data_IF_961948800000
#
_entry.id   IF_961948800000
#
_cell.length_a   1.000
_cell.length_b   1.000
_cell.length_c   1.000
_cell.angle_alpha   90.00
_cell.angle_beta   90.00
_cell.angle_gamma   90.00
#
_symmetry.space_group_name_H-M   'P 1'
#
loop_
_entity.id
_entity.type
_entity.pdbx_description
1 polymer ?
#
# COMPACT_ATOMS: atom_id res chain seq x y z
N UNK A 1 7.54 -19.49 -22.84
CA UNK A 1 8.35 -20.48 -22.00
C UNK A 1 10.04 -20.26 -21.86
N UNK A 2 11.00 -20.50 -22.80
CA UNK A 2 12.30 -20.02 -22.27
C UNK A 2 12.44 -18.97 -21.78
N UNK A 3 11.94 -17.95 -22.33
CA UNK A 3 12.36 -16.74 -21.81
C UNK A 3 11.85 -16.29 -20.30
N UNK A 4 10.63 -16.86 -19.95
CA UNK A 4 10.17 -17.40 -18.68
C UNK A 4 11.18 -18.11 -17.80
N UNK A 5 11.89 -19.16 -18.13
CA UNK A 5 12.97 -19.89 -17.15
C UNK A 5 14.11 -19.03 -17.42
N UNK A 6 14.32 -18.08 -18.20
CA UNK A 6 15.86 -16.91 -17.79
C UNK A 6 15.10 -16.34 -16.70
N UNK A 7 14.16 -15.73 -16.66
CA UNK A 7 13.95 -14.38 -16.01
C UNK A 7 13.88 -15.15 -14.40
N UNK A 8 13.10 -16.13 -14.48
CA UNK A 8 13.20 -16.85 -13.21
C UNK A 8 14.70 -17.33 -12.66
N UNK A 9 15.22 -17.39 -13.70
CA UNK A 9 17.10 -18.15 -13.17
C UNK A 9 17.38 -16.69 -12.86
N UNK A 10 17.09 -15.31 -13.64
CA UNK A 10 17.89 -13.85 -12.87
C UNK A 10 17.71 -13.72 -11.57
N UNK A 11 16.19 -14.34 -11.30
CA UNK A 11 15.66 -13.59 -9.88
C UNK A 11 16.34 -14.36 -8.90
N UNK A 12 16.11 -15.52 -9.11
CA UNK A 12 17.10 -16.78 -8.04
C UNK A 12 18.79 -16.43 -7.69
N UNK A 13 19.53 -16.08 -8.70
CA UNK A 13 20.75 -15.99 -8.75
C UNK A 13 21.13 -14.66 -8.07
N UNK A 14 20.14 -13.70 -8.53
CA UNK A 14 20.00 -12.50 -7.60
C UNK A 14 20.07 -12.86 -5.68
N UNK A 15 19.22 -12.99 -5.95
CA UNK A 15 18.45 -13.56 -4.63
C UNK A 15 19.37 -14.41 -3.93
N UNK A 16 20.21 -15.45 -4.16
CA UNK A 16 20.68 -16.07 -3.91
C UNK A 16 22.40 -15.55 -3.53
N UNK A 17 22.55 -14.65 -4.18
CA UNK A 17 23.56 -13.40 -3.83
C UNK A 17 23.27 -12.59 -2.54
N UNK A 18 22.02 -12.47 -2.54
CA UNK A 18 21.69 -11.56 -1.27
C UNK A 18 22.16 -12.25 0.17
N UNK A 19 21.26 -13.80 -0.02
CA UNK A 19 21.37 -14.49 1.00
C UNK A 19 22.71 -14.75 1.17
N UNK A 20 23.54 -15.27 0.00
CA UNK A 20 24.98 -15.45 0.54
C UNK A 20 25.78 -14.19 1.33
N UNK A 21 25.26 -13.03 0.96
CA UNK A 21 25.96 -12.15 1.66
C UNK A 21 25.76 -11.86 2.92
N UNK A 22 24.39 -12.16 3.19
CA UNK A 22 23.70 -11.96 4.71
C UNK A 22 24.27 -12.87 5.51
N UNK A 23 24.73 -14.02 4.70
CA UNK A 23 25.36 -14.92 6.08
C UNK A 23 26.70 -14.73 6.10
N UNK A 24 27.59 -13.72 5.07
CA UNK A 24 28.71 -13.36 5.52
C UNK A 24 28.78 -11.63 6.84
N UNK A 25 27.54 -11.22 6.85
CA UNK A 25 27.59 -10.02 7.46
C UNK A 25 25.74 -9.42 7.74
N UNK A 26 25.62 -8.24 8.82
CA UNK A 26 24.52 -8.27 9.42
C UNK A 26 23.34 -7.26 8.01
N UNK A 27 22.58 -7.74 8.53
CA UNK A 27 21.65 -6.38 7.43
C UNK A 27 21.84 -4.72 7.27
N UNK A 28 22.35 -4.87 8.94
CA UNK A 28 22.99 -2.90 9.54
C UNK A 28 24.34 -2.67 9.04
N UNK A 29 24.65 -3.57 8.43
CA UNK A 29 26.22 -3.01 7.61
C UNK A 29 26.01 -3.41 6.30
N UNK A 30 25.09 -4.20 5.71
CA UNK A 30 24.70 -3.77 4.60
C UNK A 30 24.23 -2.67 3.78
N UNK A 31 23.29 -1.82 4.94
CA UNK A 31 22.81 -0.74 4.74
C UNK A 31 23.58 0.17 5.09
N UNK A 32 24.56 0.43 5.89
CA UNK A 32 25.55 1.17 6.33
C UNK A 32 27.02 1.13 5.44
N UNK A 33 27.09 0.23 4.74
CA UNK A 33 28.00 0.77 3.84
C UNK A 33 27.98 0.79 2.57
N UNK A 34 28.00 2.50 1.65
CA UNK A 34 27.73 2.44 0.67
C UNK A 34 27.99 1.62 -0.68
N UNK A 35 29.03 1.38 -0.07
CA UNK A 35 29.20 0.51 -1.59
C UNK A 35 28.35 -1.14 -1.48
N UNK A 36 28.02 -1.84 -0.45
CA UNK A 36 27.01 -2.71 0.04
C UNK A 36 25.71 -2.23 -0.62
N UNK A 37 25.09 -1.45 -0.25
CA UNK A 37 23.90 -0.81 -0.41
C UNK A 37 23.98 -0.32 -1.75
N UNK A 38 24.50 0.28 -2.39
CA UNK A 38 24.56 0.27 -3.70
C UNK A 38 24.25 -1.07 -4.44
N UNK A 39 24.98 -2.33 -4.03
CA UNK A 39 24.75 -2.97 -4.93
C UNK A 39 23.79 -3.53 -4.45
N UNK A 40 23.03 -3.80 -3.01
CA UNK A 40 22.63 -4.57 -2.64
C UNK A 40 21.04 -3.62 -3.69
N UNK A 41 20.96 -2.12 -3.74
CA UNK A 41 19.92 -1.84 -4.77
C UNK A 41 20.09 -2.45 -6.17
N UNK A 42 21.19 -2.46 -6.79
CA UNK A 42 21.07 -2.78 -7.80
C UNK A 42 20.72 -3.92 -8.27
N UNK A 43 21.15 -5.13 -6.92
CA UNK A 43 20.89 -6.34 -7.33
C UNK A 43 18.79 -6.84 -7.39
N UNK A 44 18.32 -5.91 -6.25
CA UNK A 44 16.77 -6.05 -6.06
C UNK A 44 16.23 -5.14 -7.02
N UNK A 45 16.35 -4.13 -7.73
CA UNK A 45 16.67 -3.30 -8.96
C UNK A 45 16.19 -4.57 -10.31
N UNK A 46 17.41 -5.23 -10.42
CA UNK A 46 17.22 -6.31 -11.14
C UNK A 46 16.79 -7.36 -11.30
N UNK A 47 16.35 -7.53 -10.09
CA UNK A 47 15.41 -8.70 -9.71
C UNK A 47 14.33 -8.37 -9.80
N UNK A 48 13.99 -6.89 -9.60
CA UNK A 48 12.12 -6.37 -9.94
C UNK A 48 11.86 -6.30 -11.58
N UNK A 49 12.99 -5.76 -11.94
CA UNK A 49 12.73 -5.87 -13.53
C UNK A 49 12.32 -7.18 -14.37
N UNK A 50 13.46 -8.44 -13.58
CA UNK A 50 12.82 -9.55 -14.22
C UNK A 50 11.82 -10.33 -13.74
N UNK A 51 11.25 -9.87 -12.31
CA UNK A 51 9.89 -9.90 -12.35
C UNK A 51 8.59 -9.28 -12.97
N UNK A 52 9.14 -8.33 -13.46
CA UNK A 52 7.94 -7.34 -14.25
C UNK A 52 7.72 -7.51 -15.46
N UNK A 53 9.20 -8.18 -16.36
CA UNK A 53 9.19 -8.87 -17.71
C UNK A 53 8.68 -9.90 -17.39
N UNK A 54 8.53 -10.80 -16.62
CA UNK A 54 8.22 -12.21 -16.20
C UNK A 54 6.48 -11.88 -16.27
N UNK A 55 6.06 -11.22 -15.19
CA UNK A 55 4.84 -10.96 -15.41
C UNK A 55 4.25 -10.44 -16.85
N UNK A 56 4.87 -9.44 -17.25
CA UNK A 56 4.24 -9.31 -18.42
C UNK A 56 4.61 -9.70 -19.82
N UNK A 57 5.40 -11.02 -19.92
CA UNK A 57 5.53 -12.09 -20.72
C UNK A 57 4.57 -13.21 -20.48
N UNK A 58 4.27 -13.48 -19.16
CA UNK A 58 3.20 -14.11 -18.85
C UNK A 58 1.59 -13.87 -19.29
N UNK A 59 1.47 -12.50 -19.28
CA UNK A 59 0.24 -11.37 -19.21
C UNK A 59 0.10 -12.03 -20.84
N UNK A 60 0.98 -11.28 -21.57
CA UNK A 60 1.26 -12.07 -23.13
C UNK A 60 0.78 -13.03 -23.84
N UNK A 61 1.81 -14.10 -23.36
CA UNK A 61 1.45 -15.49 -23.70
C UNK A 61 -0.49 -16.12 -23.58
N UNK A 62 -0.71 -15.80 -22.51
CA UNK A 62 -1.15 -15.99 -21.36
C UNK A 62 -2.76 -15.13 -22.20
N UNK A 63 -2.70 -14.26 -23.39
CA UNK A 63 -3.34 -13.35 -24.05
C UNK A 63 -4.14 -12.54 -22.67
N UNK A 64 -3.78 -12.31 -21.57
CA UNK A 64 -4.50 -11.13 -20.42
C UNK A 64 -4.57 -9.83 -20.57
N UNK A 65 -3.79 -9.25 -21.47
CA UNK A 65 -3.64 -8.22 -22.11
C UNK A 65 -2.34 -7.45 -21.98
N UNK A 66 -2.13 -6.14 -21.89
CA UNK A 66 -0.29 -5.54 -22.54
C UNK A 66 -0.32 -4.66 -20.88
N UNK A 67 0.59 -4.54 -20.78
CA UNK A 67 1.20 -4.04 -19.17
C UNK A 67 1.82 -2.32 -19.89
N UNK A 68 0.95 -1.77 -19.65
CA UNK A 68 1.24 -0.10 -20.04
C UNK A 68 2.37 0.45 -19.10
N UNK A 69 1.92 0.07 -17.57
CA UNK A 69 2.88 1.00 -16.54
C UNK A 69 2.86 -0.34 -15.57
N UNK A 70 3.59 0.13 -14.84
CA UNK A 70 4.17 -0.81 -13.78
C UNK A 70 3.28 -1.71 -12.41
N UNK A 71 2.01 -0.78 -12.22
CA UNK A 71 1.08 -0.86 -11.68
C UNK A 71 0.51 -2.09 -11.96
N UNK A 72 0.43 -2.28 -13.36
CA UNK A 72 -0.80 -2.96 -14.11
C UNK A 72 -0.39 -4.52 -14.11
N UNK A 73 0.26 -5.31 -13.43
CA UNK A 73 1.00 -6.52 -13.96
C UNK A 73 0.91 -6.95 -12.39
N UNK A 74 0.79 -6.82 -11.38
CA UNK A 74 0.20 -7.38 -10.24
C UNK A 74 -1.60 -7.30 -10.23
N UNK A 75 -1.95 -5.97 -10.69
CA UNK A 75 -3.65 -5.75 -10.71
C UNK A 75 -4.45 -6.85 -11.70
N UNK A 76 -3.84 -6.86 -13.29
CA UNK A 76 -4.33 -8.11 -13.99
C UNK A 76 -4.09 -9.72 -13.52
N UNK A 77 -2.89 -9.79 -12.73
CA UNK A 77 -2.79 -11.28 -11.76
C UNK A 77 -4.19 -11.58 -10.85
N UNK A 78 -3.92 -10.53 -10.44
CA UNK A 78 -5.30 -10.42 -9.27
C UNK A 78 -6.87 -10.61 -9.91
N UNK A 79 -7.11 -9.99 -11.24
CA UNK A 79 -8.35 -10.13 -11.85
C UNK A 79 -8.64 -11.25 -11.88
N UNK A 80 -7.76 -12.13 -12.74
CA UNK A 80 -7.50 -13.33 -12.87
C UNK A 80 -7.11 -14.66 -11.90
N UNK A 81 -7.35 -13.92 -10.71
CA UNK A 81 -6.68 -15.23 -10.03
C UNK A 81 -5.17 -15.68 -10.17
N UNK A 82 -4.43 -15.24 -10.71
CA UNK A 82 -3.01 -15.57 -10.40
C UNK A 82 -2.30 -15.44 -9.22
N UNK A 83 -2.82 -14.16 -8.60
CA UNK A 83 -2.40 -13.78 -7.16
C UNK A 83 -3.58 -13.42 -6.72
N UNK A 84 -3.38 -14.10 -4.89
CA UNK A 84 -4.71 -13.95 -4.54
C UNK A 84 -5.03 -12.76 -3.90
N UNK A 85 -6.04 -12.11 -3.95
CA UNK A 85 -6.20 -11.27 -3.25
C UNK A 85 -5.94 -11.24 -1.77
N UNK A 86 -5.23 -10.95 -1.22
CA UNK A 86 -4.91 -10.54 0.09
C UNK A 86 -6.50 -10.57 0.68
N UNK A 87 -6.40 -11.51 2.15
CA UNK A 87 -7.72 -12.17 2.42
C UNK A 87 -8.72 -11.14 3.25
N UNK A 88 -8.44 -9.92 3.15
CA UNK A 88 -9.37 -8.39 2.77
C UNK A 88 -8.30 -7.45 2.32
N UNK A 89 -9.56 -6.61 1.08
CA UNK A 89 -8.56 -5.29 1.39
C UNK A 89 -9.16 -4.23 1.94
N UNK A 90 -7.90 -3.92 2.66
CA UNK A 90 -8.53 -2.49 3.79
C UNK A 90 -8.10 -1.67 3.35
N UNK A 91 -9.12 -0.64 3.68
CA UNK A 91 -9.31 0.74 3.26
C UNK A 91 -8.32 1.24 4.43
N UNK A 92 -7.29 2.22 4.31
CA UNK A 92 -7.00 3.18 5.50
C UNK A 92 -7.21 4.66 4.82
N UNK A 93 -7.48 5.72 6.16
CA UNK A 93 -7.67 6.97 6.56
C UNK A 93 -6.67 7.48 6.55
N UNK A 94 -6.42 8.61 6.10
CA UNK A 94 -5.22 9.71 6.83
C UNK A 94 -5.13 9.75 8.25
N UNK A 95 -6.12 9.42 9.01
CA UNK A 95 -6.21 9.08 10.88
C UNK A 95 -4.92 8.21 11.06
N UNK A 96 -5.05 6.87 10.03
CA UNK A 96 -4.10 5.69 10.29
C UNK A 96 -3.13 6.15 9.42
N UNK A 97 -2.86 6.52 8.21
CA UNK A 97 -1.58 6.61 7.78
C UNK A 97 -0.66 8.07 8.41
N UNK A 98 -0.91 8.44 8.86
CA UNK A 98 -0.34 9.68 9.85
C UNK A 98 0.57 9.35 10.75
N UNK A 99 -0.09 8.19 11.63
CA UNK A 99 0.75 7.39 12.18
C UNK A 99 1.86 6.70 12.51
N UNK A 100 2.03 6.76 10.87
CA UNK A 100 3.48 5.58 10.41
C UNK A 100 4.29 6.46 10.49
N UNK A 101 4.22 8.19 10.60
CA UNK A 101 5.12 8.97 10.60
C UNK A 101 5.65 9.70 11.98
N UNK A 102 4.23 9.74 12.66
CA UNK A 102 4.26 10.41 13.91
C UNK A 102 3.82 9.48 15.11
N UNK A 103 4.90 9.50 16.56
CA UNK A 103 3.95 8.54 17.46
C UNK A 103 2.66 9.18 18.05
N UNK A 104 1.57 8.67 17.52
CA UNK A 104 0.19 9.30 18.28
C UNK A 104 -0.45 8.28 18.86
N UNK A 105 -1.05 8.36 19.84
CA UNK A 105 -2.03 7.04 19.86
C UNK A 105 -2.44 6.01 19.20
N UNK A 106 -2.00 4.79 19.47
CA UNK A 106 -1.81 3.49 18.80
C UNK A 106 -1.12 3.56 17.68
N UNK A 107 0.15 4.52 17.24
CA UNK A 107 0.88 4.40 16.01
C UNK A 107 1.36 3.11 16.35
N UNK A 108 1.81 2.07 17.10
CA UNK A 108 2.51 0.62 16.97
C UNK A 108 1.47 -0.31 16.00
N UNK A 109 -0.02 0.05 16.10
CA UNK A 109 -0.51 -0.23 15.48
C UNK A 109 -0.93 -0.57 14.35
N UNK A 110 -0.77 1.15 13.89
CA UNK A 110 -0.70 1.58 12.40
C UNK A 110 0.38 0.91 11.59
N UNK A 111 1.81 1.40 12.66
CA UNK A 111 2.86 0.27 12.24
C UNK A 111 2.91 -1.24 11.49
N UNK A 112 2.73 -1.49 12.46
CA UNK A 112 2.05 -3.33 12.50
C UNK A 112 1.31 -3.42 11.51
N UNK A 113 -0.06 -2.65 11.07
CA UNK A 113 -0.74 -3.10 9.74
C UNK A 113 -0.12 -2.32 8.34
N UNK A 114 0.48 -1.53 8.55
CA UNK A 114 1.52 -1.29 7.16
C UNK A 114 2.94 -2.42 7.25
N UNK A 115 3.09 -3.04 8.24
CA UNK A 115 4.29 -4.33 8.29
C UNK A 115 3.66 -5.27 7.82
N UNK A 116 2.08 -5.56 7.87
CA UNK A 116 1.69 -6.91 7.40
C UNK A 116 1.50 -6.47 6.11
N UNK A 117 0.98 -5.12 5.48
CA UNK A 117 1.23 -4.81 4.04
C UNK A 117 2.53 -5.33 3.27
N UNK A 118 3.21 -4.81 3.98
CA UNK A 118 5.01 -5.22 2.85
C UNK A 118 4.88 -6.64 3.16
N UNK A 119 4.51 -7.41 4.09
CA UNK A 119 5.08 -8.49 4.39
C UNK A 119 3.68 -9.61 3.44
N UNK A 120 2.90 -8.81 2.84
CA UNK A 120 1.71 -9.30 2.01
C UNK A 120 0.60 -10.17 2.40
N UNK A 121 0.56 -10.21 4.22
CA UNK A 121 -0.38 -10.49 4.46
C UNK A 121 -1.80 -9.34 4.71
N UNK A 122 -1.52 -8.29 3.96
CA UNK A 122 -3.21 -7.88 4.23
C UNK A 122 -2.54 -6.86 2.35
N UNK A 123 -4.08 -6.80 1.98
CA UNK A 123 -3.62 -5.52 0.51
C UNK A 123 -4.59 -4.58 1.15
N UNK A 124 -3.55 -3.33 1.45
CA UNK A 124 -3.95 -1.71 1.36
C UNK A 124 -4.33 -1.14 0.53
N UNK A 125 -5.88 -0.55 0.96
CA UNK A 125 -6.24 0.89 -0.30
C UNK A 125 -6.70 2.12 0.28
N UNK A 126 -6.46 3.25 -0.09
CA UNK A 126 -6.55 4.15 0.14
C UNK A 126 -7.00 5.28 -1.00
N UNK A 127 -7.88 5.99 -1.19
CA UNK A 127 -8.04 7.31 -2.63
C UNK A 127 -6.67 8.08 -2.38
N UNK A 128 -6.64 8.64 -3.25
CA UNK A 128 -5.91 9.86 -3.54
C UNK A 128 -5.66 10.64 -2.78
N UNK A 129 -7.12 11.18 -2.09
CA UNK A 129 -6.99 12.06 -0.88
C UNK A 129 -6.27 12.10 0.30
N UNK A 130 -5.77 10.72 0.88
CA UNK A 130 -5.07 10.56 1.63
C UNK A 130 -3.48 11.51 1.43
N UNK A 131 -3.52 11.21 0.29
CA UNK A 131 -1.77 12.47 0.35
C UNK A 131 -2.10 13.90 0.45
N UNK A 132 -3.08 13.73 0.37
CA UNK A 132 -3.32 15.91 0.69
C UNK A 132 -4.06 15.68 2.26
N UNK A 133 -4.44 14.92 3.33
CA UNK A 133 -4.50 14.97 4.36
C UNK A 133 -3.48 14.39 4.73
N UNK A 134 -2.84 13.45 4.65
CA UNK A 134 -1.70 13.23 5.62
C UNK A 134 -0.60 14.49 5.42
N UNK A 135 -0.18 15.20 4.42
CA UNK A 135 0.50 16.21 3.90
C UNK A 135 0.08 17.01 5.06
N UNK A 136 -1.47 17.64 4.81
CA UNK A 136 -1.74 18.38 5.66
C UNK A 136 -1.73 18.18 6.93
N UNK A 137 -1.84 17.15 7.77
CA UNK A 137 -1.74 16.75 8.93
C UNK A 137 -0.82 16.89 9.47
N UNK A 138 0.55 16.28 9.15
CA UNK A 138 1.92 16.27 9.13
C UNK A 138 2.68 17.71 8.85
N UNK A 139 2.13 18.40 8.14
CA UNK A 139 2.53 20.24 8.24
C UNK A 139 2.29 20.65 9.37
N UNK A 140 1.30 20.76 9.50
CA UNK A 140 0.23 21.02 11.00
C UNK A 140 0.32 20.50 12.23
N UNK A 141 0.82 19.71 12.37
CA UNK A 141 0.62 18.69 13.22
C UNK A 141 1.15 19.38 14.81
N UNK A 142 0.18 19.28 15.59
CA UNK A 142 0.23 20.52 16.77
C UNK A 142 1.60 20.25 18.00
N UNK A 143 1.82 18.63 18.25
CA UNK A 143 3.05 18.47 18.87
C UNK A 143 4.39 17.97 18.33
N UNK A 144 4.42 17.55 17.02
CA UNK A 144 5.71 17.03 15.94
C UNK A 144 6.05 18.29 15.20
N UNK A 145 6.90 19.03 14.83
CA UNK A 145 7.15 20.06 13.89
C UNK A 145 8.46 18.94 12.81
N UNK A 146 7.64 18.83 11.96
CA UNK A 146 8.56 18.11 11.01
C UNK A 146 8.86 19.24 9.84
N UNK A 147 10.30 19.35 9.27
CA UNK A 147 10.77 20.09 8.26
C UNK A 147 10.00 19.60 7.02
N UNK A 148 9.91 20.99 5.95
CA UNK A 148 9.66 20.70 4.35
C UNK A 148 9.94 18.89 3.96
N UNK A 149 11.15 18.68 3.76
CA UNK A 149 11.51 17.63 3.44
C UNK A 149 11.00 16.66 4.08
N UNK A 150 10.56 16.30 5.13
CA UNK A 150 10.71 15.10 6.01
C UNK A 150 9.42 15.15 5.90
N UNK A 151 7.93 15.72 5.58
CA UNK A 151 6.67 16.08 5.14
C UNK A 151 6.26 15.62 3.54
N UNK A 152 7.76 15.79 2.97
CA UNK A 152 7.68 15.28 1.57
C UNK A 152 7.99 13.98 1.17
N UNK A 153 9.17 13.82 1.89
CA UNK A 153 9.02 12.24 2.27
C UNK A 153 8.16 11.26 2.81
N UNK A 154 7.22 11.46 3.58
CA UNK A 154 6.47 10.98 4.30
C UNK A 154 5.39 11.03 2.99
N UNK A 155 5.25 11.77 1.88
CA UNK A 155 3.69 11.85 1.43
C UNK A 155 4.58 11.15 0.00
N UNK A 156 5.72 10.80 -0.11
CA UNK A 156 6.71 10.21 -1.25
C UNK A 156 6.58 8.66 -0.61
N UNK A 157 6.74 8.50 0.48
CA UNK A 157 6.46 6.85 0.75
C UNK A 157 5.29 6.14 0.44
N UNK A 158 3.97 7.26 1.01
CA UNK A 158 2.68 6.63 1.02
C UNK A 158 2.16 6.68 -0.87
N UNK A 159 3.29 7.25 -1.71
CA UNK A 159 2.85 6.68 -3.22
C UNK A 159 3.62 5.60 -3.45
N UNK A 160 4.94 5.02 -3.10
CA UNK A 160 6.15 4.25 -3.13
C UNK A 160 5.29 2.94 -2.43
N UNK A 161 4.18 3.10 -1.36
CA UNK A 161 3.57 1.80 -1.47
C UNK A 161 2.37 1.62 -2.03
N UNK A 162 2.45 2.21 -3.22
CA UNK A 162 1.16 1.78 -4.08
C UNK A 162 -0.54 1.55 -3.78
N UNK A 163 -0.61 1.73 -2.26
CA UNK A 163 -1.84 1.52 -2.02
C UNK A 163 -3.18 2.49 -2.56
N UNK A 164 -2.50 3.14 -3.00
CA UNK A 164 -3.67 4.45 -3.95
C UNK A 164 -4.42 3.50 -5.01
N UNK A 165 -5.71 3.99 -4.96
CA UNK A 165 -6.84 3.45 -5.99
C UNK A 165 -7.66 4.87 -6.14
N UNK A 166 -8.24 4.89 -7.57
CA UNK A 166 -8.98 5.83 -7.55
C UNK A 166 -10.52 5.51 -7.55
N UNK A 167 -11.94 5.97 -7.34
CA UNK A 167 -13.22 5.73 -7.50
C UNK A 167 -13.64 5.56 -8.81
N UNK A 168 -13.88 4.48 -9.22
CA UNK A 168 -14.96 4.97 -10.56
C UNK A 168 -16.24 6.06 -10.22
N UNK A 169 -17.12 6.44 -11.80
CA UNK A 169 -18.15 7.30 -11.63
C UNK A 169 -19.00 6.77 -10.76
N UNK A 170 -19.12 5.24 -10.98
CA UNK A 170 -20.27 4.78 -9.74
C UNK A 170 -19.60 4.61 -8.16
N UNK A 171 -18.69 4.59 -8.21
CA UNK A 171 -17.81 5.17 -6.57
C UNK A 171 -18.02 6.65 -5.92
N UNK A 172 -18.18 6.98 -6.96
CA UNK A 172 -18.47 8.34 -6.57
C UNK A 172 -20.06 8.60 -6.39
N UNK A 173 -20.56 8.03 -7.27
CA UNK A 173 -22.06 8.26 -6.74
C UNK A 173 -22.22 7.80 -5.63
N UNK A 174 -21.71 6.31 -5.27
CA UNK A 174 -22.25 6.24 -3.79
C UNK A 174 -20.85 7.11 -2.71
N UNK A 175 -20.43 7.34 -2.89
CA UNK A 175 -19.45 8.44 -1.85
C UNK A 175 -20.48 9.92 -1.41
N UNK A 176 -21.25 10.05 -2.84
CA UNK A 176 -22.04 10.89 -2.59
C UNK A 176 -23.04 11.02 -1.84
N UNK A 177 -24.09 10.39 -2.17
CA UNK A 177 -25.06 9.21 -1.51
C UNK A 177 -24.52 9.00 0.18
N UNK A 178 -23.31 8.05 0.57
CA UNK A 178 -23.53 8.37 1.70
C UNK A 178 -22.90 9.38 2.61
N UNK A 179 -22.64 10.10 1.92
CA UNK A 179 -22.18 11.62 2.52
C UNK A 179 -23.65 11.80 2.72
N UNK A 180 -24.49 12.40 2.58
CA UNK A 180 -25.94 13.05 2.19
C UNK A 180 -26.66 12.17 3.58
N UNK A 181 -26.84 10.34 3.22
CA UNK A 181 -27.43 9.70 4.11
C UNK A 181 -27.17 9.60 5.59
N UNK A 182 -25.80 9.77 5.57
CA UNK A 182 -25.19 9.71 6.96
C UNK A 182 -24.92 11.04 7.45
N UNK A 183 -24.58 12.27 6.74
CA UNK A 183 -24.31 13.23 7.38
C UNK A 183 -23.13 13.73 7.69
N UNK A 184 -22.32 12.47 6.46
CA UNK A 184 -20.61 12.97 6.68
C UNK A 184 -20.03 13.92 5.78
N UNK A 185 -18.97 13.94 6.18
CA UNK A 185 -17.96 15.19 4.95
C UNK A 185 -17.99 14.21 3.71
N UNK A 186 -18.09 14.71 2.11
CA UNK A 186 -17.23 14.07 1.09
C UNK A 186 -16.03 12.90 1.13
N UNK A 187 -15.67 13.85 2.15
CA UNK A 187 -13.90 13.24 2.36
C UNK A 187 -14.24 11.76 3.13
N UNK A 188 -14.57 11.79 3.99
CA UNK A 188 -14.80 10.61 5.05
C UNK A 188 -15.81 9.54 4.02
N UNK A 189 -16.58 9.83 3.50
CA UNK A 189 -17.68 9.19 2.57
C UNK A 189 -16.65 9.05 1.44
N UNK A 190 -15.68 9.05 0.79
CA UNK A 190 -14.98 8.84 -0.25
C UNK A 190 -14.20 7.41 0.16
N UNK A 191 -13.47 7.20 1.58
CA UNK A 191 -12.84 5.93 2.21
C UNK A 191 -14.09 4.80 2.69
N UNK A 192 -15.32 4.98 3.53
CA UNK A 192 -16.35 4.48 2.96
C UNK A 192 -16.63 3.88 1.50
N UNK A 193 -17.14 4.96 0.74
CA UNK A 193 -17.55 4.04 -0.83
C UNK A 193 -16.24 3.36 -1.08
N UNK A 194 -15.20 3.55 -1.23
CA UNK A 194 -14.05 2.76 -1.49
C UNK A 194 -14.26 1.56 -0.71
N UNK A 195 -13.87 1.07 0.57
CA UNK A 195 -14.44 0.37 1.26
C UNK A 195 -15.62 -0.95 0.78
N UNK A 196 -16.64 -0.30 0.63
CA UNK A 196 -17.60 -0.80 -0.33
C UNK A 196 -17.19 -1.25 -1.72
N UNK A 197 -17.02 -0.14 -2.14
CA UNK A 197 -16.66 -0.72 -4.33
C UNK A 197 -15.24 -2.03 -3.55
N UNK A 198 -14.84 -2.02 -2.73
CA UNK A 198 -13.64 -3.45 -2.47
C UNK A 198 -14.44 -4.35 -1.89
N UNK A 199 -15.31 -4.08 -1.11
CA UNK A 199 -15.99 -5.68 -0.50
C UNK A 199 -15.11 -5.70 0.62
N UNK A 200 -14.69 -4.85 1.23
CA UNK A 200 -13.59 -4.50 2.32
C UNK A 200 -13.88 -3.84 3.50
N UNK A 201 -12.78 -3.63 4.60
CA UNK A 201 -12.88 -2.53 5.79
C UNK A 201 -11.88 -1.46 5.71
N UNK A 202 -12.66 -0.64 6.55
CA UNK A 202 -12.33 0.59 6.51
C UNK A 202 -11.87 0.50 8.02
N UNK A 203 -10.52 0.77 8.26
CA UNK A 203 -9.94 1.24 9.22
C UNK A 203 -9.56 2.87 9.34
N UNK A 204 -10.25 2.81 10.71
CA UNK A 204 -9.84 4.12 10.81
C UNK A 204 -9.38 4.94 12.32
N UNK A 205 -9.17 5.90 13.00
CA UNK A 205 -8.59 6.58 13.97
C UNK A 205 -9.98 7.08 14.67
N UNK A 206 -11.12 7.80 13.58
CA UNK A 206 -12.67 8.48 13.74
C UNK A 206 -13.46 7.67 14.09
N UNK A 207 -13.87 7.62 15.25
CA UNK A 207 -15.05 7.30 16.14
C UNK A 207 -16.40 7.75 15.78
N UNK A 208 -16.04 9.36 15.23
CA UNK A 208 -17.49 9.59 15.29
C UNK A 208 -18.07 8.85 13.86
N UNK A 209 -17.15 8.86 12.72
CA UNK A 209 -16.53 8.51 11.23
C UNK A 209 -17.62 6.97 11.31
N UNK A 210 -16.87 6.12 12.70
CA UNK A 210 -17.20 4.62 12.90
C UNK A 210 -18.79 4.45 13.17
N UNK A 211 -19.43 5.55 14.06
CA UNK A 211 -20.83 5.79 14.49
C UNK A 211 -21.84 5.93 13.40
N UNK A 212 -21.41 6.19 12.33
CA UNK A 212 -22.42 7.38 11.36
C UNK A 212 -22.42 6.31 9.69
N UNK A 213 -21.55 5.29 9.92
CA UNK A 213 -20.94 4.60 8.75
C UNK A 213 -21.60 3.29 9.11
N UNK A 214 -20.92 2.79 10.20
CA UNK A 214 -20.43 1.33 10.58
C UNK A 214 -21.28 0.44 10.33
N UNK A 215 -22.74 0.80 10.09
CA UNK A 215 -24.12 0.26 9.93
C UNK A 215 -23.85 -0.60 8.51
N UNK A 216 -23.40 0.43 7.77
CA UNK A 216 -23.34 -0.28 6.38
C UNK A 216 -22.19 -0.48 5.66
N UNK A 217 -21.19 0.10 6.23
CA UNK A 217 -19.58 -0.09 5.79
C UNK A 217 -19.13 -0.91 7.13
N UNK A 218 -18.07 -1.83 6.97
CA UNK A 218 -17.63 -2.88 8.00
C UNK A 218 -15.78 -1.99 7.90
N UNK A 219 -16.76 -1.22 9.45
CA UNK A 219 -15.77 -0.20 9.56
C UNK A 219 -14.75 -0.96 10.56
N UNK A 220 -13.70 -0.93 10.75
CA UNK A 220 -12.87 -1.17 12.50
C UNK A 220 -11.79 0.16 13.14
N UNK A 221 -11.97 0.35 13.76
CA UNK A 221 -11.17 1.44 14.51
C UNK A 221 -9.82 0.87 14.84
N UNK A 222 -8.71 1.48 14.28
CA UNK A 222 -7.32 0.91 15.02
C UNK A 222 -6.99 0.85 16.30
N UNK A 223 -7.92 1.67 17.65
CA UNK A 223 -8.12 1.06 18.67
C UNK A 223 -8.76 -0.39 19.11
N UNK A 224 -9.56 -1.38 18.09
CA UNK A 224 -9.68 -2.48 17.72
C UNK A 224 -9.31 -3.00 17.21
N UNK A 225 -8.40 -2.64 16.04
CA UNK A 225 -7.35 -3.79 15.16
C UNK A 225 -6.43 -4.55 16.27
N UNK A 226 -6.94 -5.92 15.93
CA UNK A 226 -5.69 -7.69 16.23
C UNK A 226 -5.12 -7.65 15.06
N UNK A 227 -4.10 -7.90 14.96
CA UNK A 227 -3.09 -8.36 13.43
C UNK A 227 -1.53 -8.80 14.72
#
# INVERSE_FOLDING_TARGET
MARVEGLLRVIRENLALLDSKLEECSGEELVGDPFYLNSVLHILQVSSQALIDLASHVIAESGLGVVDRYSAAPEILRERGVLERGEAEVVVDASVVVKWFVPERYYERALKLRDAYLEGGVDLASPSLVLYEVANALRFHRVYRLPPEDVASAVRDVVDLGIIKELTPEGWVRAIKLSVDRGVSVQDAVYGAMALALDGALVTSDEELRGRIGDLVKVTLLSELDL
#
